data_IF_351717118976
#
_entry.id   IF_351717118976
#
_cell.length_a   1.000
_cell.length_b   1.000
_cell.length_c   1.000
_cell.angle_alpha   90.00
_cell.angle_beta   90.00
_cell.angle_gamma   90.00
#
_symmetry.space_group_name_H-M   'P 1'
#
loop_
_entity.id
_entity.type
_entity.pdbx_description
1 polymer ?
#
# COMPACT_ATOMS: atom_id res chain seq x y z
N UNK A 1 -18.56 -20.20 2.14
CA UNK A 1 -18.13 -21.07 1.25
C UNK A 1 -17.21 -19.86 0.11
N UNK A 2 -16.20 -18.99 0.70
CA UNK A 2 -14.79 -18.04 0.00
C UNK A 2 -13.68 -18.95 0.25
N UNK A 3 -13.67 -19.93 0.84
CA UNK A 3 -12.39 -20.13 1.40
C UNK A 3 -12.58 -22.50 1.43
N UNK A 4 -13.85 -22.81 0.80
CA UNK A 4 -13.99 -24.51 0.82
C UNK A 4 -12.50 -24.66 0.00
N UNK A 5 -11.32 -24.55 0.16
CA UNK A 5 -10.45 -26.02 0.27
C UNK A 5 -11.04 -27.19 -0.29
N UNK A 6 -11.45 -27.20 -1.49
CA UNK A 6 -11.98 -28.74 -1.82
C UNK A 6 -10.99 -30.14 -1.50
N UNK A 7 -9.81 -29.63 -1.08
CA UNK A 7 -8.58 -30.50 -0.71
C UNK A 7 -8.64 -31.15 0.73
N UNK A 8 -9.70 -32.10 0.99
CA UNK A 8 -9.78 -32.81 1.54
C UNK A 8 -7.88 -33.79 1.70
N UNK A 9 -6.80 -33.90 2.59
CA UNK A 9 -5.80 -35.19 2.10
C UNK A 9 -7.04 -36.19 1.70
N UNK A 10 -5.95 -37.12 0.86
CA UNK A 10 -6.09 -38.28 0.97
C UNK A 10 -6.69 -39.58 1.88
N UNK A 11 -6.18 -38.83 3.25
CA UNK A 11 -6.03 -39.57 4.33
C UNK A 11 -7.16 -38.65 5.65
N UNK A 12 -7.85 -37.77 5.04
CA UNK A 12 -9.16 -37.08 6.01
C UNK A 12 -8.55 -35.70 6.95
N UNK A 13 -7.28 -35.93 6.98
CA UNK A 13 -6.76 -34.79 7.39
C UNK A 13 -6.80 -33.64 7.08
N UNK A 14 -6.78 -32.29 7.73
CA UNK A 14 -7.17 -30.95 7.09
C UNK A 14 -5.97 -30.50 6.51
N UNK A 15 -5.94 -29.61 5.64
CA UNK A 15 -4.81 -28.94 5.17
C UNK A 15 -4.58 -27.24 6.09
N UNK A 16 -3.09 -26.97 6.25
CA UNK A 16 -2.85 -25.91 7.30
C UNK A 16 -3.76 -24.44 6.58
N UNK A 17 -4.27 -24.88 5.65
CA UNK A 17 -4.98 -23.29 5.63
C UNK A 17 -6.91 -23.31 6.45
N UNK A 18 -7.21 -24.62 5.69
CA UNK A 18 -8.47 -25.19 6.75
C UNK A 18 -8.13 -25.07 8.36
N UNK A 19 -7.36 -25.60 9.09
CA UNK A 19 -6.61 -25.24 10.47
C UNK A 19 -6.99 -23.79 10.49
N UNK A 20 -6.29 -23.35 10.02
CA UNK A 20 -5.77 -21.29 10.07
C UNK A 20 -7.25 -20.71 9.81
N UNK A 21 -8.25 -21.26 8.99
CA UNK A 21 -9.69 -20.26 8.81
C UNK A 21 -10.31 -20.68 10.21
N UNK A 22 -10.34 -22.43 11.01
CA UNK A 22 -10.99 -22.20 11.87
C UNK A 22 -10.33 -21.68 13.35
N UNK A 23 -9.37 -21.49 13.01
CA UNK A 23 -8.44 -20.65 14.36
C UNK A 23 -8.63 -19.47 14.27
N UNK A 24 -9.28 -18.54 13.05
CA UNK A 24 -9.31 -17.25 13.33
C UNK A 24 -10.83 -16.95 13.09
N UNK A 25 -11.62 -17.95 12.83
CA UNK A 25 -13.33 -18.00 13.26
C UNK A 25 -14.03 -18.11 14.17
N UNK A 26 -13.34 -18.51 15.17
CA UNK A 26 -13.59 -18.49 16.45
C UNK A 26 -14.17 -17.21 17.56
N UNK A 27 -14.78 -17.93 18.29
CA UNK A 27 -15.15 -15.91 19.12
C UNK A 27 -14.58 -16.84 20.27
N UNK A 28 -13.51 -15.34 20.79
CA UNK A 28 -12.73 -15.46 21.56
C UNK A 28 -12.87 -13.59 22.83
N UNK A 29 -11.93 -14.25 23.62
CA UNK A 29 -12.35 -12.90 24.28
C UNK A 29 -10.79 -11.72 24.00
N UNK A 30 -10.66 -10.81 24.19
CA UNK A 30 -9.59 -9.96 23.90
C UNK A 30 -8.31 -10.72 23.77
N UNK A 31 -7.69 -10.96 25.41
CA UNK A 31 -7.02 -11.91 25.77
C UNK A 31 -6.38 -13.04 24.86
N UNK A 32 -7.74 -14.11 24.75
CA UNK A 32 -7.50 -14.91 24.37
C UNK A 32 -7.68 -15.25 22.50
N UNK A 33 -7.47 -14.08 21.87
CA UNK A 33 -7.39 -13.52 20.75
C UNK A 33 -5.77 -13.22 20.64
N UNK A 34 -5.50 -12.59 21.39
CA UNK A 34 -3.87 -12.33 21.70
C UNK A 34 -2.82 -13.11 21.76
N UNK A 35 -3.83 -14.68 22.37
CA UNK A 35 -2.59 -15.44 22.73
C UNK A 35 -2.65 -16.29 21.52
N UNK A 36 -3.59 -16.71 20.43
CA UNK A 36 -3.90 -17.22 19.25
C UNK A 36 -2.90 -16.84 18.09
N UNK A 37 -2.74 -15.36 18.39
CA UNK A 37 -1.25 -14.92 17.64
C UNK A 37 -0.28 -15.63 17.41
N UNK A 38 0.26 -16.07 18.83
CA UNK A 38 1.44 -16.67 19.15
C UNK A 38 1.21 -18.48 18.09
N UNK A 39 0.22 -18.67 17.97
CA UNK A 39 -0.17 -20.02 17.34
C UNK A 39 -0.18 -20.02 15.43
N UNK A 40 -0.13 -18.60 15.29
CA UNK A 40 0.04 -18.34 13.79
C UNK A 40 1.30 -18.43 13.15
N UNK A 41 1.75 -18.84 11.73
CA UNK A 41 2.41 -19.31 11.19
C UNK A 41 2.21 -17.75 10.04
N UNK A 42 2.91 -17.02 10.24
CA UNK A 42 3.02 -15.82 9.84
C UNK A 42 3.90 -15.70 8.35
N UNK A 43 4.24 -16.75 7.85
CA UNK A 43 5.47 -16.76 6.37
C UNK A 43 3.81 -17.21 5.78
N UNK A 44 3.22 -17.97 5.81
CA UNK A 44 1.91 -18.35 5.37
C UNK A 44 2.72 -18.71 3.66
N UNK A 45 3.42 -19.77 3.88
CA UNK A 45 4.73 -19.84 2.87
C UNK A 45 3.32 -20.86 1.39
N UNK A 46 2.96 -21.57 1.88
CA UNK A 46 1.60 -22.41 0.83
C UNK A 46 0.11 -21.58 0.57
N UNK A 47 -0.16 -20.38 1.57
CA UNK A 47 -1.44 -20.15 0.93
C UNK A 47 -1.56 -19.43 -0.34
N UNK A 48 -2.73 -18.85 -1.17
CA UNK A 48 -3.19 -18.01 -2.11
C UNK A 48 -3.40 -16.78 -1.76
N UNK A 49 -2.49 -16.12 -2.41
CA UNK A 49 -2.69 -14.41 -1.60
C UNK A 49 -3.04 -13.97 -2.61
N UNK A 50 -3.48 -14.34 -4.06
CA UNK A 50 -4.15 -13.66 -5.68
C UNK A 50 -5.58 -14.15 -5.85
N UNK A 51 -6.65 -13.77 -4.79
CA UNK A 51 -8.02 -13.69 -5.30
C UNK A 51 -8.97 -13.18 -5.36
N UNK A 52 -10.10 -12.81 -6.39
CA UNK A 52 -10.79 -11.81 -6.11
C UNK A 52 -10.12 -10.61 -6.51
N UNK A 53 -10.86 -9.37 -6.25
CA UNK A 53 -10.28 -8.43 -6.55
C UNK A 53 -8.88 -7.93 -6.20
N UNK A 54 -8.23 -8.90 -5.24
CA UNK A 54 -6.43 -8.90 -5.17
C UNK A 54 -5.95 -8.63 -6.65
N UNK A 55 -6.54 -9.31 -7.53
CA UNK A 55 -6.09 -9.57 -8.95
C UNK A 55 -5.78 -8.47 -10.15
N UNK A 56 -6.81 -7.35 -9.42
CA UNK A 56 -7.12 -6.75 -10.72
C UNK A 56 -5.98 -5.40 -10.87
N UNK A 57 -4.71 -5.52 -10.92
CA UNK A 57 -3.83 -4.48 -10.46
C UNK A 57 -1.83 -4.84 -10.27
N UNK A 58 -1.33 -4.68 -10.56
CA UNK A 58 -0.15 -5.14 -9.99
C UNK A 58 0.67 -4.22 -8.98
N UNK A 59 0.57 -3.91 -7.86
CA UNK A 59 0.88 -2.96 -7.44
C UNK A 59 2.37 -3.38 -6.75
N UNK A 60 3.47 -2.34 -5.86
CA UNK A 60 4.64 -2.67 -5.57
C UNK A 60 4.49 -3.24 -4.29
N UNK A 61 5.37 -3.62 -3.26
CA UNK A 61 5.23 -3.19 -1.81
C UNK A 61 3.87 -3.65 -1.01
N UNK A 62 2.83 -4.51 -1.49
CA UNK A 62 1.54 -4.73 -1.12
C UNK A 62 2.21 -5.87 0.67
N UNK A 63 1.61 -6.14 1.30
CA UNK A 63 1.29 -7.08 1.94
C UNK A 63 0.58 -8.43 1.82
N UNK A 64 0.38 -9.16 2.24
CA UNK A 64 -0.37 -10.10 1.76
C UNK A 64 -1.85 -10.10 2.57
N UNK A 65 -2.90 -10.64 1.54
CA UNK A 65 -4.08 -10.36 2.75
C UNK A 65 -4.61 -10.91 3.88
N UNK A 66 -3.76 -12.48 4.17
CA UNK A 66 -3.96 -13.03 5.60
C UNK A 66 -3.55 -12.49 6.79
N UNK A 67 -2.28 -11.18 6.29
CA UNK A 67 -2.35 -9.96 7.77
C UNK A 67 -3.32 -9.54 8.18
N UNK A 68 -3.99 -8.54 6.96
CA UNK A 68 -5.41 -7.57 7.55
C UNK A 68 -6.10 -8.64 7.92
N UNK A 69 -6.49 -9.99 7.26
CA UNK A 69 -7.60 -10.71 7.47
C UNK A 69 -7.72 -11.60 8.93
N UNK A 70 -6.78 -11.79 9.60
CA UNK A 70 -6.34 -12.15 10.39
C UNK A 70 -7.15 -11.41 11.93
N UNK A 71 -6.35 -10.01 11.64
CA UNK A 71 -6.71 -9.11 12.57
C UNK A 71 -8.30 -8.40 13.06
N UNK A 72 -8.53 -8.36 11.49
CA UNK A 72 -10.32 -8.06 11.16
C UNK A 72 -10.92 -9.36 12.02
N UNK A 73 -10.94 -10.96 12.00
CA UNK A 73 -11.42 -11.36 12.15
C UNK A 73 -11.38 -11.38 13.49
N UNK A 74 -10.01 -11.52 14.22
CA UNK A 74 -10.11 -11.82 15.92
C UNK A 74 -10.63 -10.73 16.62
N UNK A 75 -10.19 -9.47 16.09
CA UNK A 75 -10.54 -8.32 16.47
C UNK A 75 -11.44 -7.20 16.12
N UNK A 76 -12.31 -7.43 15.33
CA UNK A 76 -13.37 -6.57 14.96
C UNK A 76 -14.65 -7.64 15.15
N UNK A 77 -16.05 -6.62 14.64
CA UNK A 77 -17.20 -7.89 14.72
C UNK A 77 -17.77 -6.99 13.05
N UNK A 78 -18.71 -7.82 12.92
CA UNK A 78 -19.36 -7.15 11.46
C UNK A 78 -19.96 -5.91 11.76
N UNK A 79 -19.86 -4.77 10.84
CA UNK A 79 -20.50 -3.48 10.59
C UNK A 79 -19.05 -2.49 11.66
N UNK A 80 -18.50 -2.94 12.19
CA UNK A 80 -17.21 -2.18 12.85
C UNK A 80 -16.34 -1.58 11.79
N UNK A 81 -15.77 -0.59 12.08
CA UNK A 81 -14.79 0.32 10.73
C UNK A 81 -13.23 -0.12 11.25
N UNK A 82 -12.59 -0.49 9.79
CA UNK A 82 -11.51 -0.75 9.74
C UNK A 82 -10.84 0.37 8.80
N UNK A 83 -9.47 0.92 9.40
CA UNK A 83 -8.74 1.27 9.03
C UNK A 83 -7.57 1.32 8.28
N UNK A 84 -7.60 1.64 6.66
CA UNK A 84 -6.13 1.74 6.94
C UNK A 84 -5.38 3.17 6.15
N UNK A 85 -4.08 3.52 6.95
CA UNK A 85 -4.07 5.68 6.80
C UNK A 85 -3.26 5.53 5.60
N UNK A 86 -2.65 4.56 5.05
CA UNK A 86 -1.72 4.27 4.08
C UNK A 86 -2.23 2.73 3.08
N UNK A 87 -3.19 3.19 2.35
CA UNK A 87 -3.76 1.75 2.02
C UNK A 87 -3.37 1.23 0.82
N UNK A 88 -2.52 1.56 -0.38
CA UNK A 88 -1.65 1.44 -1.56
C UNK A 88 -3.31 1.15 -2.33
N UNK A 89 -3.02 0.01 -2.79
CA UNK A 89 -4.15 -0.72 -3.82
C UNK A 89 -5.05 -1.29 -2.87
N UNK A 90 -5.34 -1.20 -1.63
CA UNK A 90 -6.47 -1.42 -0.28
C UNK A 90 -6.77 -2.97 -0.28
N UNK A 91 -5.59 -3.35 0.16
CA UNK A 91 -5.30 -4.92 0.77
C UNK A 91 -6.56 -4.74 2.06
N UNK A 92 -6.36 -4.52 2.74
CA UNK A 92 -7.13 -4.50 3.99
C UNK A 92 -8.77 -4.01 4.30
N UNK A 93 -8.66 -2.96 3.22
CA UNK A 93 -10.18 -2.56 2.74
C UNK A 93 -10.97 -3.96 1.91
N UNK A 94 -10.37 -4.64 1.22
CA UNK A 94 -11.13 -5.97 0.35
C UNK A 94 -11.34 -6.85 1.27
N UNK A 95 -10.11 -7.10 2.16
CA UNK A 95 -10.37 -8.12 3.53
C UNK A 95 -11.75 -7.53 4.44
N UNK A 96 -11.58 -6.30 4.69
CA UNK A 96 -12.59 -5.93 5.23
C UNK A 96 -14.11 -5.42 4.89
N UNK A 97 -14.11 -5.54 3.44
CA UNK A 97 -15.35 -5.78 2.60
C UNK A 97 -15.93 -7.62 2.61
N UNK A 98 -15.08 -8.33 2.08
CA UNK A 98 -15.56 -9.40 1.84
C UNK A 98 -16.08 -9.49 3.81
N UNK A 99 -15.18 -9.38 4.76
CA UNK A 99 -15.89 -9.48 6.33
C UNK A 99 -17.17 -8.74 6.53
N UNK A 100 -17.44 -8.52 5.85
CA UNK A 100 -18.78 -7.15 6.05
C UNK A 100 -18.23 -6.12 7.00
N UNK A 101 -17.26 -5.65 7.44
CA UNK A 101 -16.79 -4.96 8.03
C UNK A 101 -16.63 -3.13 7.10
N UNK A 102 -17.15 -2.44 7.67
CA UNK A 102 -17.21 -0.94 7.32
C UNK A 102 -15.52 -0.49 7.32
N UNK A 103 -15.04 0.29 6.25
CA UNK A 103 -13.80 0.70 5.99
C UNK A 103 -13.56 1.64 5.70
N UNK A 104 -12.08 2.38 6.28
CA UNK A 104 -11.83 3.84 5.49
C UNK A 104 -10.46 3.46 5.01
N UNK A 105 -9.93 3.89 3.69
CA UNK A 105 -8.54 3.71 3.22
C UNK A 105 -8.18 5.48 2.76
N UNK A 106 -6.96 5.75 3.50
CA UNK A 106 -6.35 6.84 3.12
C UNK A 106 -4.84 6.50 2.29
N UNK A 107 -4.39 7.32 1.24
CA UNK A 107 -4.01 7.13 0.46
C UNK A 107 -3.75 8.36 -0.06
N UNK A 108 -2.01 8.95 0.03
CA UNK A 108 -1.41 10.19 -0.91
C UNK A 108 -1.78 9.76 -2.45
N UNK A 109 -1.64 8.67 -2.87
CA UNK A 109 -1.27 8.44 -4.17
C UNK A 109 -2.52 7.61 -4.93
N UNK A 110 -3.03 9.01 -5.66
CA UNK A 110 -4.44 9.31 -6.36
C UNK A 110 -4.72 8.23 -7.43
N UNK A 111 -3.29 7.09 -7.79
CA UNK A 111 -3.58 5.45 -8.13
C UNK A 111 -3.99 4.82 -7.42
N UNK A 112 -3.40 4.93 -6.02
CA UNK A 112 -3.78 3.42 -5.15
C UNK A 112 -4.91 4.20 -4.65
N UNK A 113 -5.57 5.22 -4.48
CA UNK A 113 -7.18 5.21 -4.07
C UNK A 113 -7.89 4.92 -5.34
N UNK A 114 -7.97 4.96 -6.47
CA UNK A 114 -8.40 4.72 -7.80
C UNK A 114 -8.59 3.17 -7.70
N UNK A 115 -7.93 2.31 -7.51
CA UNK A 115 -7.52 0.91 -7.71
C UNK A 115 -8.20 0.55 -6.41
N UNK A 116 -8.00 0.90 -5.24
CA UNK A 116 -8.95 0.42 -3.99
C UNK A 116 -10.19 0.62 -3.79
N UNK A 117 -10.60 1.49 -4.38
CA UNK A 117 -12.31 1.71 -4.66
C UNK A 117 -13.03 0.67 -6.03
N UNK A 118 -12.14 0.98 -6.92
CA UNK A 118 -12.45 -0.10 -7.84
C UNK A 118 -12.86 -1.39 -7.18
N UNK A 119 -11.69 -2.06 -6.64
CA UNK A 119 -11.33 -3.29 -5.47
C UNK A 119 -12.48 -3.62 -4.59
N UNK A 120 -13.07 -2.50 -4.09
CA UNK A 120 -14.05 -2.86 -3.37
C UNK A 120 -15.81 -2.22 -3.37
N UNK A 121 -16.15 -1.73 -4.91
CA UNK A 121 -16.91 -1.50 -5.63
C UNK A 121 -17.55 -2.66 -6.13
N UNK A 122 -18.93 -2.90 -6.03
CA UNK A 122 -19.91 -3.32 -7.09
C UNK A 122 -20.69 -3.13 -8.24
N UNK A 123 -20.44 -3.39 -9.18
CA UNK A 123 -21.01 -2.71 -10.32
C UNK A 123 -21.82 -4.12 -11.03
N UNK A 124 -23.32 -3.25 -11.31
CA UNK A 124 -23.95 -4.33 -11.79
C UNK A 124 -23.99 -4.48 -13.26
N UNK A 125 -24.32 -6.18 -13.79
CA UNK A 125 -24.34 -6.54 -15.00
C UNK A 125 -25.00 -5.44 -16.12
N UNK A 126 -25.62 -4.55 -16.29
CA UNK A 126 -25.65 -3.39 -16.89
C UNK A 126 -24.48 -2.87 -16.99
N UNK A 127 -24.32 -2.11 -16.66
CA UNK A 127 -23.01 -1.28 -16.71
C UNK A 127 -22.01 -1.51 -17.51
N UNK A 128 -21.83 -3.24 -17.17
CA UNK A 128 -20.54 -4.21 -18.43
C UNK A 128 -21.18 -4.48 -19.30
N UNK A 129 -22.48 -4.48 -19.49
CA UNK A 129 -23.16 -4.32 -21.17
C UNK A 129 -22.88 -3.00 -21.77
N UNK A 130 -22.92 -2.19 -21.26
CA UNK A 130 -22.82 -0.61 -21.72
C UNK A 130 -21.44 -0.33 -21.93
N UNK A 131 -20.53 -0.56 -21.13
CA UNK A 131 -19.11 -0.78 -21.45
C UNK A 131 -18.58 -1.55 -22.65
N UNK A 132 -19.15 -2.82 -22.86
CA UNK A 132 -18.88 -3.81 -23.60
C UNK A 132 -19.34 -2.54 -24.87
N UNK A 133 -20.38 -2.36 -25.16
CA UNK A 133 -21.67 -1.51 -26.27
C UNK A 133 -20.21 -0.78 -26.81
N UNK A 134 -19.78 0.42 -26.03
CA UNK A 134 -18.82 1.74 -26.14
C UNK A 134 -16.97 0.63 -27.02
N UNK A 135 -17.41 0.11 -26.25
CA UNK A 135 -15.65 -0.54 -26.55
C UNK A 135 -16.30 -1.11 -28.15
N UNK A 136 -16.78 -1.45 -28.66
CA UNK A 136 -17.93 -2.00 -29.88
C UNK A 136 -17.50 -1.31 -30.71
N UNK A 137 -18.04 -0.24 -30.74
CA UNK A 137 -17.90 1.01 -31.27
C UNK A 137 -16.94 1.58 -31.51
N UNK A 138 -15.75 1.92 -30.85
CA UNK A 138 -14.56 2.61 -30.72
C UNK A 138 -13.54 1.64 -31.94
N UNK A 139 -14.23 0.45 -32.35
CA UNK A 139 -13.33 -0.08 -33.44
C UNK A 139 -13.49 0.62 -34.72
N UNK A 140 -14.22 1.42 -34.79
CA UNK A 140 -14.83 1.77 -36.22
C UNK A 140 -14.24 2.97 -36.78
N UNK A 141 -13.31 4.06 -35.34
CA UNK A 141 -13.22 5.45 -36.14
C UNK A 141 -11.49 5.98 -35.86
N UNK A 142 -10.87 4.53 -36.58
CA UNK A 142 -9.74 4.42 -36.62
C UNK A 142 -8.77 5.71 -38.31
N UNK A 143 -9.47 6.93 -38.35
CA UNK A 143 -8.92 7.92 -38.65
C UNK A 143 -8.73 9.23 -38.08
N UNK A 144 -7.22 8.95 -38.09
CA UNK A 144 -6.24 9.64 -36.50
C UNK A 144 -6.13 10.71 -36.99
N UNK A 145 -6.62 12.09 -36.03
CA UNK A 145 -6.29 13.39 -36.01
C UNK A 145 -4.26 13.28 -35.51
N UNK A 146 -3.11 13.48 -36.49
CA UNK A 146 -1.79 12.76 -36.19
C UNK A 146 -1.29 14.48 -35.28
N UNK A 147 -1.78 15.51 -35.07
CA UNK A 147 -1.49 16.54 -34.30
C UNK A 147 -1.69 16.13 -33.02
N UNK A 148 -2.55 15.48 -32.28
CA UNK A 148 -2.79 14.95 -30.97
C UNK A 148 -1.78 14.28 -30.23
N UNK A 149 -1.37 13.40 -30.78
CA UNK A 149 -0.52 11.87 -31.12
C UNK A 149 0.69 13.15 -30.57
N UNK A 150 1.17 13.82 -31.53
CA UNK A 150 3.11 14.16 -31.59
C UNK A 150 2.39 15.38 -30.48
N UNK A 151 1.88 15.89 -29.57
CA UNK A 151 1.67 16.84 -28.81
C UNK A 151 1.90 15.80 -27.00
N UNK A 152 1.15 14.69 -27.29
CA UNK A 152 1.61 13.97 -25.80
C UNK A 152 2.84 12.95 -25.71
N UNK A 153 3.40 12.77 -26.98
CA UNK A 153 5.17 12.24 -26.95
C UNK A 153 5.93 12.78 -26.28
N UNK A 154 5.99 14.64 -26.43
CA UNK A 154 6.54 15.10 -26.29
C UNK A 154 6.41 15.51 -24.34
N UNK A 155 5.24 15.27 -23.90
CA UNK A 155 5.11 15.07 -22.45
C UNK A 155 5.56 13.54 -22.07
N UNK A 156 6.11 12.42 -22.61
CA UNK A 156 6.24 11.57 -21.96
C UNK A 156 7.65 11.16 -21.55
N UNK A 157 8.46 11.11 -20.26
CA UNK A 157 9.77 11.28 -20.10
C UNK A 157 10.50 10.16 -20.61
N UNK A 158 11.61 10.83 -21.10
CA UNK A 158 12.59 10.05 -21.86
C UNK A 158 13.14 9.06 -22.45
N UNK A 159 13.91 8.58 -23.51
CA UNK A 159 14.16 7.59 -24.69
C UNK A 159 14.00 6.54 -24.72
N UNK A 160 14.04 5.67 -23.44
CA UNK A 160 14.71 4.13 -23.44
C UNK A 160 13.10 3.78 -23.92
N UNK A 161 11.79 4.62 -23.02
CA UNK A 161 10.61 4.22 -23.48
C UNK A 161 9.92 4.71 -24.72
N UNK A 162 10.72 5.76 -25.56
CA UNK A 162 10.00 5.62 -26.66
C UNK A 162 9.71 4.44 -27.64
N UNK A 163 10.32 3.29 -27.59
CA UNK A 163 10.24 1.80 -28.12
C UNK A 163 8.58 1.26 -27.76
N UNK A 164 8.67 0.88 -26.42
CA UNK A 164 7.50 0.59 -25.99
C UNK A 164 6.23 0.97 -26.56
N UNK A 165 6.20 3.02 -26.55
CA UNK A 165 5.31 3.70 -26.54
C UNK A 165 5.35 3.93 -28.18
N UNK A 166 4.95 3.38 -29.04
CA UNK A 166 5.14 3.96 -30.67
C UNK A 166 4.35 4.37 -30.55
N UNK A 167 4.11 5.19 -31.97
CA UNK A 167 2.77 5.72 -32.36
C UNK A 167 1.52 4.84 -32.52
N UNK A 168 1.71 3.33 -32.90
CA UNK A 168 0.72 2.35 -32.83
C UNK A 168 0.16 2.50 -31.43
N UNK A 169 0.93 2.10 -30.92
CA UNK A 169 0.27 1.43 -29.34
C UNK A 169 -0.07 3.15 -28.74
N UNK A 170 0.36 4.20 -28.72
CA UNK A 170 0.09 5.37 -28.46
C UNK A 170 -1.29 5.80 -28.93
N UNK A 171 -1.80 5.50 -30.22
CA UNK A 171 -3.14 5.66 -30.90
C UNK A 171 -4.35 4.68 -30.29
N UNK A 172 -3.60 3.75 -30.12
CA UNK A 172 -4.50 2.71 -28.86
C UNK A 172 -5.03 3.14 -27.66
N UNK A 173 -4.19 3.09 -27.12
CA UNK A 173 -4.34 3.81 -25.47
C UNK A 173 -4.59 5.15 -25.81
N UNK A 174 -4.73 6.58 -26.79
CA UNK A 174 -5.73 7.27 -26.64
C UNK A 174 -7.40 7.07 -26.88
N UNK A 175 -7.44 6.04 -28.21
CA UNK A 175 -8.89 5.59 -28.33
C UNK A 175 -9.59 5.16 -27.04
N UNK A 176 -8.92 4.11 -26.72
CA UNK A 176 -9.47 3.37 -25.60
C UNK A 176 -9.66 4.72 -24.35
N UNK A 177 -8.88 5.94 -23.66
CA UNK A 177 -9.33 7.16 -23.13
C UNK A 177 -9.76 7.84 -23.37
N UNK A 178 -10.06 7.88 -25.07
CA UNK A 178 -11.04 9.25 -24.64
C UNK A 178 -11.99 8.42 -25.12
N UNK A 179 -12.54 6.93 -25.30
CA UNK A 179 -14.37 6.19 -25.09
C UNK A 179 -14.61 6.65 -23.35
N UNK A 180 -13.23 5.91 -22.28
CA UNK A 180 -13.70 6.29 -21.11
C UNK A 180 -14.36 7.92 -20.48
N UNK A 181 -13.59 8.64 -21.50
CA UNK A 181 -14.18 10.39 -21.09
C UNK A 181 -15.20 10.24 -21.55
N UNK A 182 -15.29 9.95 -23.09
CA UNK A 182 -17.30 9.78 -23.57
C UNK A 182 -18.17 9.18 -22.40
N UNK A 183 -17.43 8.18 -21.82
CA UNK A 183 -18.83 7.62 -20.85
C UNK A 183 -18.37 8.31 -19.26
N UNK A 184 -17.20 8.83 -19.08
CA UNK A 184 -17.67 9.89 -17.94
C UNK A 184 -18.55 11.01 -18.36
N UNK A 185 -18.42 11.82 -19.92
CA UNK A 185 -19.08 13.20 -20.24
C UNK A 185 -20.77 12.44 -19.82
N UNK A 186 -20.96 11.20 -20.21
CA UNK A 186 -22.47 11.23 -20.67
C UNK A 186 -23.29 10.74 -19.17
N UNK A 187 -22.41 10.90 -18.23
CA UNK A 187 -22.97 10.74 -16.65
C UNK A 187 -23.70 9.53 -16.20
N UNK A 188 -23.84 9.54 -14.67
CA UNK A 188 -24.24 8.02 -14.42
C UNK A 188 -23.62 6.94 -14.53
N UNK A 189 -22.54 6.76 -15.15
CA UNK A 189 -21.35 5.52 -15.42
C UNK A 189 -20.09 5.66 -14.65
N UNK A 190 -20.18 6.26 -13.43
CA UNK A 190 -18.84 6.41 -12.34
C UNK A 190 -17.71 5.52 -12.13
N UNK A 191 -18.59 4.27 -11.44
CA UNK A 191 -18.12 3.10 -11.51
C UNK A 191 -17.06 2.30 -12.49
N UNK A 192 -17.99 1.97 -13.44
CA UNK A 192 -17.50 1.45 -14.61
C UNK A 192 -16.63 2.32 -15.47
N UNK A 193 -16.84 3.83 -15.47
CA UNK A 193 -15.72 4.54 -15.79
C UNK A 193 -14.34 4.10 -15.20
N UNK A 194 -14.33 4.18 -13.64
CA UNK A 194 -13.04 4.54 -12.70
C UNK A 194 -12.59 2.56 -12.70
N UNK A 195 -13.50 1.56 -13.43
CA UNK A 195 -12.67 0.18 -13.49
C UNK A 195 -12.18 0.03 -14.85
N UNK A 196 -12.70 0.90 -15.65
CA UNK A 196 -12.22 0.92 -17.39
C UNK A 196 -10.72 1.28 -16.97
N UNK A 197 -10.77 2.52 -16.40
CA UNK A 197 -9.52 3.25 -15.44
C UNK A 197 -8.44 2.59 -15.08
N UNK A 198 -8.50 1.95 -13.94
CA UNK A 198 -7.93 1.10 -13.64
C UNK A 198 -7.96 -0.37 -14.34
N UNK A 199 -8.08 -0.54 -15.29
CA UNK A 199 -7.86 -1.79 -16.37
C UNK A 199 -6.77 -1.14 -17.44
N UNK A 200 -7.30 0.63 -17.58
CA UNK A 200 -5.90 0.72 -18.80
C UNK A 200 -4.89 1.12 -18.43
N UNK A 201 -4.92 1.27 -16.74
CA UNK A 201 -3.25 0.91 -15.83
C UNK A 201 -2.73 -0.16 -15.78
N UNK A 202 -3.60 -1.05 -15.51
CA UNK A 202 -3.19 -2.55 -15.69
C UNK A 202 -2.67 -2.96 -16.88
N UNK A 203 -3.74 -2.02 -18.14
CA UNK A 203 -2.83 -2.70 -19.33
C UNK A 203 -1.42 -1.59 -19.49
N UNK A 204 -1.61 -0.69 -19.07
CA UNK A 204 -0.02 0.18 -19.29
C UNK A 204 0.99 -0.48 -18.45
N UNK A 205 0.73 -0.91 -16.98
CA UNK A 205 1.76 -1.38 -16.18
C UNK A 205 2.33 -2.83 -17.18
N UNK A 206 1.35 -3.59 -17.85
CA UNK A 206 1.58 -4.97 -18.46
C UNK A 206 2.88 -4.79 -19.92
N UNK A 207 2.25 -3.57 -20.63
CA UNK A 207 3.32 -2.85 -20.98
C UNK A 207 4.39 -2.69 -20.54
N UNK A 208 4.52 -1.75 -19.65
CA UNK A 208 5.88 -1.50 -19.35
C UNK A 208 6.77 -2.87 -19.21
N UNK A 209 6.22 -3.29 -18.45
CA UNK A 209 7.22 -4.84 -17.72
C UNK A 209 7.67 -5.69 -18.70
N UNK A 210 6.32 -6.16 -20.00
CA UNK A 210 6.87 -7.28 -20.64
C UNK A 210 7.53 -6.83 -21.87
N UNK A 211 7.32 -5.55 -22.44
CA UNK A 211 8.02 -4.35 -23.98
C UNK A 211 6.88 -4.37 -24.53
N UNK A 212 7.16 -4.00 -25.69
CA UNK A 212 6.42 -3.81 -26.90
C UNK A 212 6.53 -5.16 -27.62
N UNK A 213 5.48 -4.99 -28.46
CA UNK A 213 4.50 -6.57 -28.83
C UNK A 213 3.35 -6.68 -29.01
N UNK A 214 2.85 -6.35 -27.81
CA UNK A 214 1.40 -6.82 -26.99
C UNK A 214 0.11 -6.16 -28.19
N UNK A 215 -0.87 -6.77 -28.17
CA UNK A 215 -2.54 -6.18 -28.93
C UNK A 215 -2.81 -5.66 -27.99
N UNK A 216 -2.83 -4.36 -27.42
CA UNK A 216 -2.98 -3.27 -26.51
C UNK A 216 -5.07 -3.75 -26.20
N UNK A 217 -5.26 -4.02 -27.69
CA UNK A 217 -7.48 -3.91 -27.49
C UNK A 217 -7.07 -5.50 -26.63
N UNK A 218 -6.63 -6.04 -26.90
CA UNK A 218 -6.85 -7.68 -26.86
C UNK A 218 -6.37 -7.35 -25.34
N UNK A 219 -5.42 -6.86 -24.95
CA UNK A 219 -5.22 -6.88 -23.54
C UNK A 219 -6.11 -6.36 -22.42
N UNK A 220 -6.99 -5.15 -22.58
CA UNK A 220 -7.33 -4.57 -22.26
C UNK A 220 -8.45 -5.00 -22.02
N UNK A 221 -9.34 -5.40 -22.67
CA UNK A 221 -10.42 -6.46 -22.85
C UNK A 221 -10.25 -7.73 -22.15
N UNK A 222 -9.23 -8.24 -22.06
CA UNK A 222 -8.54 -9.43 -21.44
C UNK A 222 -8.63 -9.04 -19.76
N UNK A 223 -8.12 -8.10 -19.69
CA UNK A 223 -8.36 -6.79 -17.69
C UNK A 223 -9.70 -6.48 -17.40
N UNK A 224 -10.49 -6.28 -18.50
CA UNK A 224 -12.15 -5.88 -18.31
C UNK A 224 -12.70 -7.02 -17.90
N UNK A 225 -12.58 -8.19 -18.11
CA UNK A 225 -13.21 -9.50 -18.85
C UNK A 225 -12.88 -9.98 -17.18
N UNK A 226 -11.71 -10.32 -16.82
CA UNK A 226 -11.27 -10.84 -15.93
C UNK A 226 -11.80 -9.82 -14.49
N UNK A 227 -11.98 -8.83 -14.30
CA UNK A 227 -12.29 -8.11 -13.59
C UNK A 227 -13.62 -8.21 -13.29
N UNK A 228 -14.48 -8.25 -14.20
CA UNK A 228 -15.86 -8.56 -14.30
C UNK A 228 -16.28 -10.06 -13.88
N UNK A 229 -15.64 -10.56 -13.98
CA UNK A 229 -15.37 -12.09 -13.74
C UNK A 229 -15.46 -12.19 -11.98
N UNK A 230 -14.11 -11.76 -11.63
CA UNK A 230 -13.90 -11.69 -10.24
C UNK A 230 -15.02 -10.61 -9.22
N UNK A 231 -15.41 -9.24 -9.84
CA UNK A 231 -16.67 -8.66 -9.32
C UNK A 231 -17.64 -9.55 -9.21
N UNK A 232 -18.20 -10.53 -10.33
CA UNK A 232 -19.07 -11.09 -10.24
C UNK A 232 -19.24 -12.34 -9.02
N UNK A 233 -17.98 -13.18 -8.51
CA UNK A 233 -17.86 -13.80 -7.42
C UNK A 233 -17.78 -13.39 -6.23
N UNK A 234 -17.44 -11.96 -5.74
CA UNK A 234 -17.44 -11.13 -4.99
C UNK A 234 -18.96 -10.44 -4.62
N UNK A 235 -19.73 -10.26 -5.41
CA UNK A 235 -21.08 -10.06 -5.10
C UNK A 235 -21.69 -11.32 -4.30
N UNK A 236 -21.22 -12.22 -5.20
CA UNK A 236 -22.05 -13.56 -4.51
C UNK A 236 -21.78 -14.00 -2.58
N UNK A 237 -20.82 -13.63 -2.20
CA UNK A 237 -20.16 -13.13 -1.30
C UNK A 237 -20.30 -12.33 -0.28
N UNK A 238 -20.38 -10.98 -0.43
CA UNK A 238 -20.74 -9.96 0.01
C UNK A 238 -22.20 -9.68 0.30
N UNK A 239 -22.40 -9.18 1.71
CA UNK A 239 -23.86 -9.44 2.46
C UNK A 239 -24.78 -8.40 1.65
N UNK A 240 -25.77 -8.30 1.34
CA UNK A 240 -26.61 -7.05 0.74
C UNK A 240 -27.76 -6.17 2.45
N UNK A 241 -27.56 -5.26 1.93
CA UNK A 241 -26.30 -4.13 1.51
C UNK A 241 -24.98 -4.33 1.68
N UNK A 242 -24.50 -4.40 0.91
CA UNK A 242 -23.00 -4.10 1.00
C UNK A 242 -22.05 -3.09 2.53
N UNK A 243 -21.13 -3.70 2.80
CA UNK A 243 -20.65 -2.70 3.94
C UNK A 243 -20.06 -1.08 3.17
N UNK A 244 -20.42 -0.53 4.08
CA UNK A 244 -19.45 1.40 4.35
C UNK A 244 -18.14 1.17 3.67
N UNK A 245 -17.45 1.95 2.58
CA UNK A 245 -16.22 1.99 2.27
C UNK A 245 -16.15 3.82 1.76
N UNK A 246 -15.32 4.06 2.66
CA UNK A 246 -14.92 5.88 2.20
C UNK A 246 -13.52 5.42 1.49
N UNK A 247 -12.68 6.12 0.54
CA UNK A 247 -11.60 6.41 -0.26
C UNK A 247 -11.27 7.83 -0.06
N UNK A 248 -10.01 7.97 1.08
CA UNK A 248 -9.74 9.29 1.06
C UNK A 248 -8.32 9.24 0.16
N UNK A 249 -8.02 10.48 -0.83
CA UNK A 249 -7.16 10.70 -1.75
C UNK A 249 -6.49 11.51 -0.42
N UNK A 250 -5.70 11.55 0.25
CA UNK A 250 -5.21 12.52 1.48
C UNK A 250 -3.54 12.34 2.04
N UNK A 251 -3.60 12.94 2.79
CA UNK A 251 -2.12 12.81 4.01
C UNK A 251 -2.37 12.02 4.92
N UNK A 252 -1.34 11.10 5.15
CA UNK A 252 -1.01 10.50 6.36
C UNK A 252 -0.95 11.34 7.63
N UNK A 253 -0.25 12.18 7.33
CA UNK A 253 -0.19 13.44 8.46
C UNK A 253 -1.19 13.64 8.98
N UNK A 254 -2.68 13.87 8.28
CA UNK A 254 -3.36 14.54 8.52
C UNK A 254 -4.46 14.19 8.12
N UNK A 255 -5.14 13.17 9.08
CA UNK A 255 -6.76 12.26 8.36
C UNK A 255 -7.95 12.74 8.38
N UNK A 256 -8.59 12.94 7.66
CA UNK A 256 -9.53 13.47 7.02
C UNK A 256 -10.72 12.35 7.84
N UNK A 257 -10.72 12.05 9.00
CA UNK A 257 -11.48 10.90 9.71
C UNK A 257 -11.57 11.61 11.13
N UNK A 258 -12.63 11.52 11.10
CA UNK A 258 -13.21 11.68 12.86
C UNK A 258 -12.22 10.96 14.04
N UNK A 259 -12.27 11.65 15.13
CA UNK A 259 -11.44 11.38 16.53
C UNK A 259 -12.30 10.21 17.14
N UNK A 260 -11.94 9.03 17.48
CA UNK A 260 -12.16 8.13 18.30
C UNK A 260 -13.18 7.36 17.42
N UNK A 261 -13.38 7.14 16.23
CA UNK A 261 -14.13 6.40 15.58
C UNK A 261 -14.13 5.15 14.65
N UNK A 262 -12.40 4.31 14.75
CA UNK A 262 -12.30 3.49 14.20
C UNK A 262 -11.59 2.45 15.06
N UNK A 263 -12.61 1.29 14.97
CA UNK A 263 -12.12 -0.18 15.75
C UNK A 263 -10.88 -0.84 15.40
N UNK A 264 -10.19 -0.41 14.68
CA UNK A 264 -9.64 -1.25 14.00
C UNK A 264 -8.11 -0.72 12.73
N UNK A 265 -6.81 -0.63 13.06
CA UNK A 265 -6.03 -0.08 12.37
C UNK A 265 -5.47 -1.20 11.71
N UNK A 266 -4.81 -1.38 10.25
CA UNK A 266 -4.17 -2.31 9.72
C UNK A 266 -3.98 -1.24 8.70
N UNK A 267 -2.01 -1.50 8.44
CA UNK A 267 -1.68 -0.99 7.53
C UNK A 267 0.00 -1.43 7.54
N UNK A 268 0.52 -0.97 6.06
CA UNK A 268 1.92 -0.93 5.42
C UNK A 268 2.48 0.12 5.42
N UNK A 269 3.36 0.62 5.85
CA UNK A 269 3.65 2.39 5.22
C UNK A 269 4.97 1.85 4.50
N UNK A 270 5.26 3.00 3.79
CA UNK A 270 6.07 2.87 2.64
C UNK A 270 7.78 2.50 4.03
N UNK A 271 8.36 1.59 3.00
CA UNK A 271 9.60 1.40 4.30
C UNK A 271 10.80 2.37 3.48
N UNK A 272 11.09 3.55 4.31
CA UNK A 272 12.29 4.06 4.47
C UNK A 272 13.68 3.17 3.34
N UNK A 273 13.69 4.01 2.43
CA UNK A 273 14.81 3.77 1.33
C UNK A 273 14.56 2.57 0.81
N UNK A 274 12.83 2.10 0.41
CA UNK A 274 12.48 1.01 0.25
C UNK A 274 12.50 0.97 -1.58
N UNK A 275 11.41 1.83 -1.75
CA UNK A 275 11.12 2.28 -3.35
C UNK A 275 10.78 3.77 -3.28
N UNK A 276 10.92 3.98 -4.99
CA UNK A 276 10.33 5.09 -5.01
C UNK A 276 8.99 5.27 -5.91
N UNK A 277 7.81 5.27 -5.08
CA UNK A 277 6.50 5.12 -5.79
C UNK A 277 6.41 5.87 -7.00
N UNK A 278 6.63 7.09 -7.21
CA UNK A 278 6.57 8.01 -8.10
C UNK A 278 7.04 7.43 -9.32
N UNK A 279 8.28 7.03 -9.04
CA UNK A 279 9.12 6.51 -10.29
C UNK A 279 8.30 5.35 -10.76
N UNK A 280 7.78 4.40 -10.27
CA UNK A 280 7.41 3.15 -10.23
C UNK A 280 5.67 3.76 -11.67
N UNK A 281 5.06 4.49 -11.07
CA UNK A 281 3.67 4.76 -11.15
C UNK A 281 3.43 6.03 -12.31
N UNK A 282 4.72 6.98 -12.39
CA UNK A 282 4.72 7.82 -13.23
C UNK A 282 4.16 8.18 -14.82
N UNK A 283 4.07 6.25 -15.43
CA UNK A 283 3.14 6.10 -16.56
C UNK A 283 1.52 6.35 -16.38
N UNK A 284 1.60 5.37 -15.36
CA UNK A 284 0.24 5.22 -15.15
C UNK A 284 -0.46 6.57 -14.85
N UNK A 285 0.13 7.72 -13.74
CA UNK A 285 -0.86 8.39 -13.64
C UNK A 285 -0.77 9.59 -14.84
N UNK A 286 0.52 9.75 -15.73
CA UNK A 286 0.75 10.90 -16.79
C UNK A 286 -0.63 10.08 -17.87
N UNK A 287 -0.81 8.77 -18.15
CA UNK A 287 -1.92 8.37 -19.28
C UNK A 287 -3.20 8.70 -18.44
N UNK A 288 -3.53 8.56 -17.17
CA UNK A 288 -4.60 8.40 -16.06
C UNK A 288 -5.17 10.21 -16.27
N UNK A 289 -4.15 11.09 -16.57
CA UNK A 289 -4.24 12.78 -16.22
C UNK A 289 -4.02 13.02 -14.55
N UNK A 290 -3.29 12.03 -13.66
CA UNK A 290 -3.24 12.53 -12.63
C UNK A 290 -1.87 13.46 -12.22
N UNK A 291 -1.98 14.20 -11.28
CA UNK A 291 -1.09 15.20 -10.68
C UNK A 291 0.43 14.60 -10.11
N UNK A 292 1.22 14.03 -10.98
CA UNK A 292 2.34 12.89 -10.91
C UNK A 292 3.32 14.24 -10.26
N UNK A 293 3.50 15.28 -10.14
CA UNK A 293 4.65 16.47 -9.86
C UNK A 293 3.87 17.06 -8.26
N UNK A 294 2.75 16.15 -7.66
CA UNK A 294 2.49 17.01 -6.34
C UNK A 294 2.85 15.55 -5.52
N UNK A 295 2.07 14.33 -6.19
CA UNK A 295 2.63 13.39 -5.96
C UNK A 295 3.96 13.18 -5.70
N UNK A 296 5.16 13.41 -5.80
CA UNK A 296 6.29 13.40 -6.65
C UNK A 296 7.30 13.66 -5.26
N UNK A 297 6.45 15.16 -5.27
CA UNK A 297 7.15 16.27 -3.78
C UNK A 297 6.91 15.93 -2.36
N UNK A 298 5.45 15.07 -2.47
CA UNK A 298 4.98 15.06 -1.18
C UNK A 298 4.97 13.07 -0.31
N UNK A 299 5.22 12.54 -0.79
CA UNK A 299 5.69 10.98 -1.30
C UNK A 299 6.30 10.92 0.43
N UNK A 300 5.97 9.90 1.09
CA UNK A 300 6.71 9.53 2.18
C UNK A 300 7.98 9.16 2.34
N UNK A 301 9.40 9.33 2.22
CA UNK A 301 10.26 8.40 2.48
C UNK A 301 10.85 8.11 0.99
N UNK A 302 10.90 9.10 -0.17
CA UNK A 302 11.18 9.33 -1.18
C UNK A 302 12.73 9.84 -1.39
N UNK A 303 13.28 9.30 -2.37
CA UNK A 303 15.13 8.53 -2.10
C UNK A 303 15.39 9.98 -3.26
N UNK A 304 15.04 11.16 -3.37
CA UNK A 304 15.36 12.31 -4.45
C UNK A 304 15.90 13.61 -3.65
N UNK A 305 15.80 13.49 -2.05
CA UNK A 305 16.34 15.26 -1.54
C UNK A 305 17.32 15.08 -0.78
N UNK A 306 17.79 13.74 -0.43
CA UNK A 306 19.17 13.81 0.30
C UNK A 306 20.19 12.76 0.02
N UNK A 307 21.19 13.20 -1.06
CA UNK A 307 21.54 11.90 -1.71
C UNK A 307 22.92 12.52 -0.53
N UNK A 308 23.81 13.44 -0.35
CA UNK A 308 24.65 13.21 0.07
C UNK A 308 24.87 13.18 1.84
N UNK A 309 23.80 13.18 2.26
CA UNK A 309 23.53 13.06 3.50
C UNK A 309 22.18 12.09 4.08
N UNK A 310 22.26 10.60 4.11
CA UNK A 310 20.72 9.25 3.61
C UNK A 310 20.28 9.78 5.24
N UNK A 311 21.03 9.92 6.01
CA UNK A 311 20.36 10.16 7.38
C UNK A 311 19.88 11.26 8.13
N UNK A 312 20.02 12.21 7.30
CA UNK A 312 18.56 13.48 7.26
C UNK A 312 17.67 12.77 6.38
N UNK A 313 17.39 11.84 5.58
CA UNK A 313 16.24 10.91 4.91
C UNK A 313 15.35 10.22 5.86
N UNK A 314 16.14 9.51 6.77
CA UNK A 314 16.04 9.03 8.06
C UNK A 314 15.36 9.63 9.25
N UNK A 315 15.30 10.69 9.43
CA UNK A 315 14.98 11.79 10.42
C UNK A 315 13.48 12.30 9.63
N UNK A 316 13.77 12.75 8.66
CA UNK A 316 12.36 13.36 8.17
C UNK A 316 11.41 12.10 7.95
N UNK A 317 12.09 10.89 7.15
CA UNK A 317 10.93 9.79 7.38
C UNK A 317 10.52 9.45 8.96
N UNK A 318 11.00 9.43 10.24
CA UNK A 318 10.81 8.91 11.60
C UNK A 318 9.63 9.85 11.81
N UNK A 319 9.64 11.99 11.70
CA UNK A 319 9.27 12.56 11.84
C UNK A 319 7.51 12.33 11.40
N UNK A 320 7.64 12.06 9.77
CA UNK A 320 6.14 11.73 9.27
C UNK A 320 5.57 10.75 9.83
N UNK A 321 6.41 9.56 10.31
CA UNK A 321 5.90 8.71 10.96
C UNK A 321 4.94 8.95 11.51
N UNK A 322 6.02 9.52 12.84
CA UNK A 322 5.08 10.05 14.41
C UNK A 322 4.06 10.91 13.93
N UNK A 323 4.16 11.80 12.64
CA UNK A 323 2.59 12.81 13.26
C UNK A 323 1.70 11.78 12.62
N UNK A 324 1.96 10.47 11.33
CA UNK A 324 0.96 9.84 10.84
C UNK A 324 0.60 8.80 12.61
N UNK A 325 1.25 8.35 12.71
CA UNK A 325 1.06 7.76 13.89
C UNK A 325 0.29 8.62 14.99
N UNK A 326 0.26 9.55 15.44
CA UNK A 326 -0.14 10.71 15.99
C UNK A 326 -2.01 10.81 15.66
N UNK A 327 -1.49 10.77 14.42
CA UNK A 327 -3.15 10.64 13.60
C UNK A 327 -3.73 9.53 13.47
N UNK A 328 -3.30 8.33 14.05
CA UNK A 328 -3.84 6.65 14.04
C UNK A 328 -4.24 6.59 15.63
N UNK A 329 -3.68 7.37 16.20
CA UNK A 329 -4.11 7.14 18.20
C UNK A 329 -5.25 8.27 17.57
N UNK A 330 -5.19 9.74 17.30
CA UNK A 330 -6.43 10.33 17.38
C UNK A 330 -8.21 9.98 16.91
N UNK A 331 -7.49 8.62 15.77
CA UNK A 331 -8.69 8.25 15.17
C UNK A 331 -9.54 6.88 15.46
N UNK A 332 -8.34 6.12 16.51
CA UNK A 332 -8.66 4.90 16.81
C UNK A 332 -8.99 4.94 17.79
N UNK A 333 -10.31 4.09 18.52
CA UNK A 333 -11.08 4.27 20.50
C UNK A 333 -10.41 3.25 20.82
N UNK A 334 -10.33 3.82 21.90
CA UNK A 334 -9.37 3.81 23.28
C UNK A 334 -9.35 1.96 23.29
N UNK A 335 -8.30 1.10 23.70
CA UNK A 335 -8.38 0.06 23.52
C UNK A 335 -8.25 -0.67 22.81
N UNK A 336 -8.67 -0.34 21.30
CA UNK A 336 -8.24 -1.00 20.24
C UNK A 336 -7.12 -0.97 19.49
N UNK A 337 -6.58 -1.97 18.43
CA UNK A 337 -5.36 -2.02 18.12
C UNK A 337 -5.48 -1.29 17.00
N UNK A 338 -3.93 -0.66 16.58
CA UNK A 338 -3.13 -0.06 15.80
C UNK A 338 -1.80 -1.54 15.13
N UNK A 339 -1.95 -2.17 13.88
CA UNK A 339 -1.30 -3.23 13.58
C UNK A 339 -0.37 -2.61 12.53
N UNK A 340 0.64 -2.54 12.40
CA UNK A 340 1.75 -1.99 11.65
C UNK A 340 3.06 -3.21 10.78
N UNK A 341 2.53 -3.27 9.73
CA UNK A 341 3.72 -4.19 9.19
C UNK A 341 5.03 -3.32 8.17
N UNK A 342 5.88 -3.86 8.52
CA UNK A 342 6.98 -3.08 8.16
C UNK A 342 8.14 -4.06 8.29
N UNK A 343 8.94 -3.69 6.72
CA UNK A 343 10.06 -4.47 6.73
C UNK A 343 11.34 -3.70 7.10
N UNK A 344 12.32 -4.58 7.35
CA UNK A 344 14.03 -3.78 8.02
C UNK A 344 14.34 -3.34 6.26
N UNK A 345 15.15 -2.34 6.53
CA UNK A 345 15.87 -1.54 5.29
C UNK A 345 17.42 -1.31 5.55
N UNK A 346 17.88 -1.11 4.61
CA UNK A 346 19.35 -0.20 5.00
C UNK A 346 19.28 1.28 4.49
N UNK A 347 20.47 1.36 5.34
CA UNK A 347 21.02 3.25 4.45
C UNK A 347 21.80 3.18 5.16
N UNK A 348 23.03 3.81 4.03
CA UNK A 348 24.33 3.71 4.48
C UNK A 348 25.52 2.44 4.88
N UNK A 349 24.92 1.42 4.43
CA UNK A 349 25.08 0.07 5.54
C UNK A 349 24.77 -0.35 6.60
N UNK A 350 24.13 0.53 7.29
CA UNK A 350 23.23 0.38 8.42
C UNK A 350 22.09 -0.13 8.59
N UNK A 351 21.34 -0.79 9.45
CA UNK A 351 20.18 -1.39 9.19
C UNK A 351 19.14 -1.38 10.15
N UNK A 352 17.99 -0.36 9.53
CA UNK A 352 17.43 0.13 9.68
C UNK A 352 15.69 -0.87 10.26
N UNK A 353 15.46 -0.62 11.68
CA UNK A 353 14.84 -1.85 12.17
C UNK A 353 13.60 -1.04 12.77
N UNK A 354 12.53 -0.44 11.71
CA UNK A 354 11.41 0.34 11.75
C UNK A 354 10.34 0.02 12.76
N UNK A 355 10.38 -0.71 13.24
CA UNK A 355 9.61 -1.54 14.22
C UNK A 355 9.77 -1.19 15.20
N UNK A 356 11.27 -0.92 15.22
CA UNK A 356 11.78 -0.84 17.13
C UNK A 356 11.83 0.99 17.04
N UNK A 357 11.33 1.87 16.06
CA UNK A 357 11.81 3.48 16.08
C UNK A 357 10.32 3.74 16.57
N UNK A 358 9.45 2.56 15.56
CA UNK A 358 7.85 2.69 15.83
C UNK A 358 7.42 2.28 17.29
N UNK A 359 8.03 1.12 17.72
CA UNK A 359 7.64 0.43 18.99
C UNK A 359 7.76 1.80 20.12
N UNK A 360 9.08 2.09 19.90
CA UNK A 360 9.66 3.48 21.11
C UNK A 360 9.06 4.62 20.64
N UNK A 361 8.90 5.01 19.33
CA UNK A 361 7.70 6.70 19.54
C UNK A 361 6.53 6.40 19.74
N UNK A 362 5.85 5.10 20.05
CA UNK A 362 4.38 4.49 20.14
C UNK A 362 3.61 5.14 21.77
N UNK A 363 5.48 5.05 22.53
CA UNK A 363 5.27 5.21 24.18
C UNK A 363 4.94 7.00 24.23
N UNK A 364 5.34 7.32 23.24
CA UNK A 364 5.39 8.89 23.64
C UNK A 364 3.65 9.24 23.36
N UNK A 365 3.00 8.74 22.37
CA UNK A 365 1.81 9.44 22.33
C UNK A 365 0.47 8.02 21.80
N UNK A 366 0.28 7.95 23.50
CA UNK A 366 -1.07 7.03 23.74
C UNK A 366 -1.01 5.55 23.27
N UNK A 367 0.28 5.14 22.73
CA UNK A 367 0.23 3.74 22.63
C UNK A 367 1.30 3.04 23.49
N UNK A 368 0.62 1.64 23.74
CA UNK A 368 1.17 0.04 24.23
C UNK A 368 1.86 -1.28 23.17
N UNK A 369 3.08 -0.87 23.08
CA UNK A 369 3.41 -2.05 22.32
C UNK A 369 3.40 -3.28 22.97
N UNK A 370 2.53 -4.15 22.49
CA UNK A 370 1.69 -5.17 22.85
C UNK A 370 3.03 -6.94 22.09
N UNK A 371 3.05 -6.69 21.23
CA UNK A 371 3.42 -7.88 20.42
C UNK A 371 4.28 -7.34 18.97
N UNK A 372 5.40 -8.40 18.66
CA UNK A 372 6.11 -8.36 17.46
C UNK A 372 6.13 -9.52 16.99
N UNK A 373 5.75 -9.95 15.66
CA UNK A 373 5.72 -10.85 15.30
C UNK A 373 6.94 -10.97 13.41
N UNK A 374 7.83 -11.63 13.91
CA UNK A 374 8.85 -11.82 12.53
C UNK A 374 8.20 -12.44 11.52
N UNK A 375 8.08 -12.35 9.97
CA UNK A 375 8.15 -13.11 9.48
C UNK A 375 9.30 -13.27 8.34
N UNK A 376 9.23 -14.28 7.43
CA UNK A 376 9.66 -14.22 6.00
C UNK A 376 8.98 -14.20 4.74
N UNK A 377 9.50 -13.48 3.53
CA UNK A 377 8.98 -12.58 2.52
C UNK A 377 9.34 -13.86 1.67
N UNK A 378 8.34 -14.58 1.12
CA UNK A 378 8.57 -15.47 -0.36
C UNK A 378 8.44 -14.67 -1.34
N UNK A 379 10.13 -14.26 -1.96
CA UNK A 379 10.81 -13.83 -3.15
C UNK A 379 10.22 -14.60 -3.84
N UNK A 380 9.59 -15.43 -4.42
CA UNK A 380 9.31 -15.86 -5.42
C UNK A 380 8.20 -15.32 -6.40
N UNK A 381 6.80 -15.66 -5.14
CA UNK A 381 5.81 -14.60 -5.37
C UNK A 381 5.38 -13.27 -6.23
N UNK A 382 4.34 -13.06 -7.09
CA UNK A 382 4.71 -11.96 -7.52
C UNK A 382 3.89 -10.63 -6.55
N UNK A 383 4.03 -11.34 -5.14
CA UNK A 383 3.35 -10.16 -3.86
C UNK A 383 3.87 -9.39 -4.03
N UNK A 384 5.07 -9.48 -3.70
CA UNK A 384 6.94 -8.41 -3.81
C UNK A 384 7.23 -8.20 -5.19
N UNK A 385 7.11 -6.75 -5.69
CA UNK A 385 8.07 -6.94 -6.75
C UNK A 385 9.38 -7.05 -7.16
N UNK A 386 9.94 -7.64 -7.84
CA UNK A 386 11.37 -8.62 -7.69
C UNK A 386 12.49 -7.61 -7.67
N UNK A 387 12.01 -6.47 -7.43
CA UNK A 387 12.90 -5.02 -7.37
C UNK A 387 13.10 -4.48 -6.06
N UNK A 388 12.27 -4.48 -5.55
CA UNK A 388 11.95 -3.84 -3.88
C UNK A 388 12.97 -4.71 -3.11
N UNK A 389 14.01 -3.86 -3.27
CA UNK A 389 15.65 -3.68 -2.11
C UNK A 389 16.19 -5.00 -1.37
N UNK A 390 15.85 -6.46 -2.21
CA UNK A 390 16.48 -7.69 -1.94
C UNK A 390 15.15 -7.96 -0.08
N UNK A 391 14.08 -7.16 0.45
CA UNK A 391 13.73 -6.94 1.30
C UNK A 391 13.45 -8.77 1.95
N UNK A 392 13.93 -9.27 3.15
CA UNK A 392 13.59 -11.06 3.09
C UNK A 392 12.18 -11.10 4.69
N UNK A 393 13.08 -9.59 5.24
CA UNK A 393 11.77 -10.05 6.49
C UNK A 393 10.90 -8.76 6.42
N UNK A 394 9.98 -9.30 7.37
CA UNK A 394 8.62 -8.25 7.52
C UNK A 394 8.47 -8.36 9.49
N UNK A 395 7.62 -7.00 9.73
CA UNK A 395 7.70 -7.23 11.05
C UNK A 395 6.00 -7.01 11.42
N UNK A 396 5.70 -8.03 12.10
CA UNK A 396 3.99 -7.28 12.32
C UNK A 396 4.23 -6.74 13.84
N UNK A 397 4.31 -5.26 13.81
CA UNK A 397 3.97 -4.65 15.22
C UNK A 397 2.70 -4.21 15.29
N UNK A 398 1.94 -4.52 17.21
CA UNK A 398 1.08 -4.40 17.15
C UNK A 398 1.02 -3.54 18.59
N UNK A 399 -0.11 -2.44 18.66
CA UNK A 399 -0.08 -1.23 19.41
C UNK A 399 -1.39 -1.41 20.09
N UNK A 400 -1.60 -0.94 21.31
CA UNK A 400 -2.75 -0.92 21.71
C UNK A 400 -2.89 0.56 22.23
N UNK A 401 -3.80 0.90 21.80
CA UNK A 401 -4.21 2.44 22.40
C UNK A 401 -5.15 2.21 23.76
N UNK A 402 -3.87 3.17 24.88
CA UNK A 402 -4.22 3.20 26.06
C UNK A 402 -4.58 4.30 26.54
N UNK A 403 -4.25 5.54 26.18
CA UNK A 403 -5.11 6.67 26.01
C UNK A 403 -5.02 7.73 24.78
N UNK A 404 -5.55 8.58 25.00
CA UNK A 404 -5.20 10.04 23.66
C UNK A 404 -3.74 10.13 23.80
N UNK A 405 -3.54 10.96 22.87
CA UNK A 405 -2.12 11.26 22.80
C UNK A 405 -2.63 13.02 23.51
N UNK A 406 -1.63 13.47 24.02
CA UNK A 406 -1.64 15.00 24.84
C UNK A 406 -1.41 15.40 23.40
N UNK A 407 -0.35 15.18 22.56
CA UNK A 407 0.17 15.61 21.79
C UNK A 407 0.07 16.01 19.92
N UNK A 408 -0.36 16.97 19.20
CA UNK A 408 -1.02 17.15 18.04
C UNK A 408 0.04 16.70 16.72
N UNK A 409 0.04 16.24 15.62
CA UNK A 409 0.38 15.58 14.48
C UNK A 409 1.10 17.06 13.94
N UNK A 410 0.82 18.35 14.12
CA UNK A 410 1.41 19.42 13.86
C UNK A 410 2.60 20.62 14.86
N UNK A 411 2.55 19.67 15.96
CA UNK A 411 3.56 20.11 16.79
C UNK A 411 4.95 19.64 16.48
N UNK A 412 5.67 20.61 15.80
CA UNK A 412 7.22 20.23 15.28
C UNK A 412 7.77 20.17 16.37
N UNK A 413 7.66 21.16 17.54
CA UNK A 413 9.08 20.69 19.04
C UNK A 413 8.80 19.43 19.27
N UNK A 414 7.86 19.13 19.37
CA UNK A 414 8.14 17.86 20.52
C UNK A 414 7.93 16.37 19.20
N UNK A 415 7.81 16.39 17.75
CA UNK A 415 8.50 15.92 16.75
C UNK A 415 9.70 16.06 16.60
N UNK A 416 10.27 17.02 16.55
CA UNK A 416 11.86 17.15 16.50
C UNK A 416 12.57 16.20 17.76
N UNK A 417 11.63 16.68 19.00
CA UNK A 417 12.32 16.39 20.32
C UNK A 417 12.42 14.55 20.49
N UNK A 418 11.49 13.74 19.72
CA UNK A 418 11.25 12.13 19.91
C UNK A 418 12.40 12.11 18.84
N UNK A 419 12.42 12.84 17.59
CA UNK A 419 13.18 12.07 16.45
C UNK A 419 14.40 11.96 17.08
N UNK A 420 14.80 13.23 17.75
CA UNK A 420 16.45 13.52 17.92
C UNK A 420 16.34 12.42 19.45
N UNK A 421 15.90 12.14 20.32
CA UNK A 421 15.97 10.98 20.87
C UNK A 421 16.38 9.64 20.07
N UNK A 422 15.35 9.63 19.22
CA UNK A 422 15.49 7.95 18.43
C UNK A 422 17.02 7.89 18.07
N UNK A 423 17.31 9.05 17.44
CA UNK A 423 18.19 9.37 16.03
C UNK A 423 19.54 9.53 16.83
N UNK A 424 19.87 9.84 18.24
CA UNK A 424 21.02 9.66 19.07
C UNK A 424 20.89 8.20 19.82
N UNK A 425 19.86 7.42 20.35
CA UNK A 425 19.74 5.77 20.21
C UNK A 425 20.32 4.95 19.45
N UNK A 426 20.01 5.57 18.48
CA UNK A 426 20.85 4.79 17.09
C UNK A 426 22.31 5.33 16.98
N UNK A 427 22.40 6.30 16.87
CA UNK A 427 24.10 6.86 16.98
C UNK A 427 24.59 5.94 18.12
N UNK A 428 24.14 5.87 19.38
CA UNK A 428 25.05 4.91 20.27
C UNK A 428 24.98 3.37 19.94
N UNK A 429 24.08 2.86 18.99
CA UNK A 429 24.02 1.77 19.08
C UNK A 429 24.69 1.20 17.78
N UNK A 430 25.08 1.93 16.91
CA UNK A 430 26.20 1.69 15.63
C UNK A 430 27.75 1.78 16.26
N UNK A 431 27.79 3.22 17.55
CA UNK A 431 28.99 2.88 18.16
C UNK A 431 29.25 1.41 18.96
N UNK A 432 28.57 1.11 19.54
CA UNK A 432 28.43 -0.04 20.36
C UNK A 432 28.07 -1.62 19.06
N UNK A 433 27.36 -1.75 18.22
CA UNK A 433 26.97 -2.67 17.28
C UNK A 433 28.03 -2.47 16.18
N UNK A 434 28.95 -2.84 15.34
CA UNK A 434 29.54 -2.21 14.24
C UNK A 434 28.38 -3.29 12.61
N UNK A 435 27.81 -2.68 12.63
CA UNK A 435 27.75 -3.28 11.08
C UNK A 435 26.91 -4.49 11.21
N UNK A 436 25.69 -4.71 10.47
CA UNK A 436 24.50 -5.50 10.40
C UNK A 436 23.99 -4.91 9.34
N UNK A 437 24.56 -4.65 8.13
CA UNK A 437 23.87 -4.45 6.71
C UNK A 437 23.03 -6.06 6.75
N UNK A 438 22.10 -5.97 6.41
CA UNK A 438 21.15 -6.92 5.25
C UNK A 438 21.76 -7.11 4.18
N UNK A 439 23.16 -6.92 3.86
CA UNK A 439 23.84 -7.40 2.48
C UNK A 439 24.85 -8.47 2.72
N UNK A 440 25.07 -8.67 4.46
CA UNK A 440 26.27 -9.59 4.91
C UNK A 440 27.54 -9.45 4.63
N UNK A 441 27.44 -8.00 4.42
CA UNK A 441 28.88 -7.22 4.52
C UNK A 441 29.30 -6.16 5.62
N UNK A 442 29.89 -6.86 6.44
CA UNK A 442 30.33 -5.93 7.79
C UNK A 442 31.09 -4.41 7.19
N UNK A 443 30.30 -2.97 7.28
CA UNK A 443 31.15 -1.95 6.99
C UNK A 443 32.57 -1.68 7.50
N UNK A 444 33.48 -0.86 7.17
CA UNK A 444 34.81 -0.96 7.42
C UNK A 444 34.71 0.11 8.99
N UNK A 445 35.55 0.08 9.66
CA UNK A 445 35.79 0.91 10.68
C UNK A 445 35.58 2.63 10.62
N UNK A 446 36.71 2.82 9.33
CA UNK A 446 36.39 3.98 8.72
C UNK A 446 35.25 4.52 8.27
N UNK A 447 34.58 3.90 7.57
CA UNK A 447 32.98 4.15 7.16
C UNK A 447 31.94 3.96 8.39
N UNK A 448 32.24 3.45 9.43
CA UNK A 448 31.48 3.45 10.61
C UNK A 448 31.79 4.71 11.00
N UNK A 449 32.75 5.59 11.41
CA UNK A 449 33.46 6.61 12.12
C UNK A 449 32.56 7.79 11.08
N UNK A 450 32.84 7.29 9.86
CA UNK A 450 32.15 8.75 9.07
C UNK A 450 30.47 8.86 8.86
N UNK A 451 29.45 7.09 9.05
CA UNK A 451 28.57 7.22 9.26
C UNK A 451 27.98 7.70 10.78
N UNK A 452 28.71 7.75 12.10
CA UNK A 452 28.21 7.88 13.13
C UNK A 452 28.37 10.34 12.72
N UNK A 453 29.70 10.51 12.16
CA UNK A 453 29.82 12.32 12.10
C UNK A 453 28.40 12.17 11.20
N UNK A 454 28.25 11.62 10.09
CA UNK A 454 26.58 11.94 9.35
C UNK A 454 25.79 11.85 10.26
N UNK A 455 25.38 10.90 11.16
CA UNK A 455 24.38 10.38 12.07
C UNK A 455 24.15 12.25 13.15
N UNK A 456 25.07 12.60 13.13
CA UNK A 456 25.19 13.96 14.58
C UNK A 456 25.17 15.13 12.98
N UNK A 457 25.54 15.16 12.41
CA UNK A 457 24.93 16.22 11.41
C UNK A 457 23.55 15.95 10.73
N UNK A 458 22.91 15.18 11.00
CA UNK A 458 21.51 14.79 10.71
C UNK A 458 21.19 15.01 11.97
N UNK A 459 20.96 15.16 13.38
CA UNK A 459 20.67 15.21 14.08
C UNK A 459 20.43 17.34 14.33
N UNK A 460 21.45 17.62 13.73
CA UNK A 460 21.58 19.03 13.88
C UNK A 460 20.73 19.36 13.10
N UNK A 461 20.06 19.06 11.94
CA UNK A 461 19.21 19.63 11.02
C UNK A 461 17.98 18.93 11.06
N UNK A 462 17.75 18.17 12.23
CA UNK A 462 15.97 17.54 12.17
C UNK A 462 15.24 18.89 12.19
N UNK A 463 15.06 20.03 13.12
CA UNK A 463 14.32 20.80 13.43
C UNK A 463 13.94 21.67 11.98
N UNK A 464 14.70 21.29 11.07
CA UNK A 464 14.79 21.63 9.50
C UNK A 464 13.98 20.89 8.39
N UNK A 465 14.19 19.23 8.77
CA UNK A 465 14.21 18.20 7.74
C UNK A 465 12.60 18.13 8.30
N UNK A 466 12.00 17.54 8.80
CA UNK A 466 11.06 17.55 9.61
C UNK A 466 9.90 17.95 9.14
N UNK A 467 10.00 19.53 8.66
CA UNK A 467 9.18 20.24 8.64
C UNK A 467 8.12 19.97 7.31
N UNK A 468 6.83 19.64 7.38
CA UNK A 468 6.60 19.54 5.81
C UNK A 468 6.43 20.11 5.16
N UNK A 469 6.73 19.73 3.85
CA UNK A 469 6.84 20.88 2.48
C UNK A 469 5.92 21.43 2.35
N UNK A 470 5.39 22.33 2.17
CA UNK A 470 4.74 23.86 1.56
C UNK A 470 4.15 23.01 0.53
#
# INVERSE_FOLDING_TARGET
>A
MLYETKQTTLLGLRTPEQEYWELINGNYSFSEALQLLDKINWDFKDFTTQYLTHKFHSYPARFIPQIPLTFIKLFTKEGETVLDPMCGCGTTLVEAFLNNRNSIGNDFNPLATLISKVKVTLIPDAEFRYLKNKLRKMKRYLDLDYKRIDKRLSSLPNRKISRIFNRVVISKLEVIRETLLEIKEEGGHDDIYDLGRVALSATIWSLVENGGGLDVDDLFLKKINSMEKELKKMAKIVKNPPPKVKIITGDARKLEVESNSVDLIVTSPPYVNALDYYRVHMYNMLWLGMDFDLFRKHEIGAHSHFIYNRFRLLSEYLGDMLRAMIEMNRVLKNGKLCVIVVGNSSLEYELIESHKFFAEMSKFIGFKPIRTYFRNIDKTRKYTSADIGKIDDEYILILQKIADSDETADNDDFIADVVTQQMTKFKKQIEKVQGTSIRGRRPTKERLLKNIDKIEEAIQYIREDIKIKR
#
